data_IF_370209396252
#
_entry.id   IF_370209396252
#
_cell.length_a   1.000
_cell.length_b   1.000
_cell.length_c   1.000
_cell.angle_alpha   90.00
_cell.angle_beta   90.00
_cell.angle_gamma   90.00
#
_symmetry.space_group_name_H-M   'P 1'
#
loop_
_entity.id
_entity.type
_entity.pdbx_description
1 polymer ?
#
# COMPACT_ATOMS: atom_id res chain seq x y z
N UNK A 1 24.02 5.59 -23.65
CA UNK A 1 22.79 4.43 -22.68
C UNK A 1 24.62 3.23 -21.69
N UNK A 2 24.48 3.43 -20.73
CA UNK A 2 25.21 2.99 -19.79
C UNK A 2 24.58 1.65 -19.12
N UNK A 3 24.66 0.15 -19.55
CA UNK A 3 24.45 -0.37 -18.80
C UNK A 3 25.39 -1.70 -17.90
N UNK A 4 25.16 -2.46 -17.51
CA UNK A 4 25.85 -3.09 -16.56
C UNK A 4 25.17 -4.50 -16.45
N UNK A 5 25.75 -5.59 -16.48
CA UNK A 5 25.26 -6.98 -16.18
C UNK A 5 25.90 -7.40 -14.94
N UNK A 6 25.37 -7.77 -13.69
CA UNK A 6 25.68 -8.66 -12.74
C UNK A 6 25.11 -10.09 -12.53
N UNK A 7 26.26 -11.04 -12.55
CA UNK A 7 26.04 -12.24 -12.31
C UNK A 7 26.27 -12.16 -10.50
N UNK A 8 24.82 -13.17 -10.12
CA UNK A 8 24.84 -13.20 -9.05
C UNK A 8 25.34 -14.83 -8.87
N UNK A 9 26.03 -15.52 -7.76
CA UNK A 9 26.33 -16.66 -7.14
C UNK A 9 25.70 -16.91 -6.26
N UNK A 10 24.27 -17.22 -6.08
CA UNK A 10 23.61 -17.94 -5.20
C UNK A 10 24.20 -18.82 -4.26
N UNK A 11 24.61 -19.93 -4.38
CA UNK A 11 25.61 -21.22 -4.18
C UNK A 11 26.73 -19.62 -3.31
N UNK A 12 27.68 -19.41 -3.41
CA UNK A 12 28.02 -18.47 -2.87
C UNK A 12 27.99 -17.49 -1.63
N UNK A 13 26.73 -16.80 -2.41
CA UNK A 13 25.68 -15.83 -1.75
C UNK A 13 25.57 -16.60 -0.18
N UNK A 14 24.85 -17.96 -0.10
CA UNK A 14 24.40 -18.42 0.82
C UNK A 14 25.14 -18.72 2.10
N UNK A 15 26.83 -19.45 1.21
CA UNK A 15 28.01 -19.25 2.70
C UNK A 15 28.10 -18.14 3.38
N UNK A 16 28.07 -16.96 3.07
CA UNK A 16 28.19 -15.99 4.02
C UNK A 16 27.68 -15.60 5.39
N UNK A 17 25.89 -16.10 4.71
CA UNK A 17 25.24 -16.25 6.56
C UNK A 17 24.34 -14.87 6.48
N UNK A 18 24.09 -14.14 5.41
CA UNK A 18 23.46 -13.51 4.76
C UNK A 18 22.20 -13.73 4.24
N UNK A 19 20.95 -13.22 4.53
CA UNK A 19 19.88 -13.39 3.70
C UNK A 19 19.77 -12.34 2.91
N UNK A 20 20.04 -11.07 2.54
CA UNK A 20 19.79 -10.43 1.34
C UNK A 20 21.01 -10.06 0.41
N UNK A 21 21.06 -9.76 -0.60
CA UNK A 21 22.19 -9.00 -2.01
C UNK A 21 22.50 -8.29 -1.42
N UNK A 22 23.91 -7.68 -0.95
CA UNK A 22 23.97 -6.14 -1.36
C UNK A 22 23.53 -5.41 -2.44
N UNK A 23 23.11 -4.31 -2.43
CA UNK A 23 22.54 -3.30 -3.10
C UNK A 23 23.60 -3.24 -4.31
N UNK A 24 23.47 -3.21 -5.58
CA UNK A 24 24.42 -2.47 -6.44
C UNK A 24 24.26 -1.15 -6.89
N UNK A 25 25.36 -0.71 -6.29
CA UNK A 25 24.89 1.03 -6.42
C UNK A 25 25.90 1.44 -7.50
N UNK A 26 25.27 2.25 -8.37
CA UNK A 26 25.91 3.20 -9.63
C UNK A 26 25.62 4.60 -9.66
N UNK A 27 26.44 5.46 -10.04
CA UNK A 27 26.32 6.71 -10.39
C UNK A 27 26.51 6.87 -11.86
N UNK A 28 25.96 7.27 -12.49
CA UNK A 28 26.23 8.10 -13.88
C UNK A 28 25.15 9.83 -14.15
N UNK A 29 25.60 9.98 -15.08
CA UNK A 29 24.70 11.48 -15.50
C UNK A 29 24.40 10.85 -17.06
N UNK A 30 23.50 11.44 -17.50
CA UNK A 30 22.43 10.72 -18.95
C UNK A 30 21.42 12.12 -19.17
N UNK A 31 21.80 12.38 -20.53
CA UNK A 31 20.63 13.02 -21.47
C UNK A 31 19.40 12.24 -21.22
N UNK A 32 18.96 11.00 -20.68
CA UNK A 32 17.77 10.24 -21.56
C UNK A 32 17.66 9.44 -19.99
N UNK A 33 16.42 9.83 -19.84
CA UNK A 33 15.70 9.57 -18.36
C UNK A 33 14.80 8.29 -18.54
N UNK A 34 15.43 7.17 -18.84
CA UNK A 34 15.18 5.94 -19.36
C UNK A 34 14.99 4.37 -18.86
N UNK A 35 15.10 3.61 -18.14
CA UNK A 35 15.28 2.21 -17.85
C UNK A 35 15.05 0.98 -18.93
N UNK A 36 16.35 0.30 -19.45
CA UNK A 36 16.37 -0.58 -20.37
C UNK A 36 16.22 -2.01 -20.08
N UNK A 37 14.81 -1.86 -19.84
CA UNK A 37 14.23 -3.69 -19.50
C UNK A 37 14.01 -4.56 -20.46
N UNK A 38 14.30 -4.49 -22.00
CA UNK A 38 14.41 -5.02 -22.92
C UNK A 38 15.01 -6.28 -22.58
N UNK A 39 16.36 -6.16 -22.31
CA UNK A 39 17.52 -6.85 -22.13
C UNK A 39 17.57 -7.87 -20.78
N UNK A 40 16.87 -7.57 -19.60
CA UNK A 40 16.08 -8.47 -18.84
C UNK A 40 15.39 -9.52 -19.35
N UNK A 41 14.18 -9.42 -20.31
CA UNK A 41 13.23 -10.07 -21.18
C UNK A 41 14.15 -11.05 -22.17
N UNK A 42 15.13 -11.13 -22.49
CA UNK A 42 16.08 -11.54 -23.59
C UNK A 42 15.99 -13.32 -23.28
N UNK A 43 16.41 -13.30 -22.14
CA UNK A 43 15.88 -14.44 -21.18
C UNK A 43 15.71 -15.26 -19.91
N UNK A 44 13.99 -14.16 -20.10
CA UNK A 44 13.15 -14.81 -19.33
C UNK A 44 12.19 -15.60 -19.50
N UNK A 45 11.55 -16.57 -18.93
CA UNK A 45 10.76 -17.60 -19.20
C UNK A 45 9.33 -17.14 -19.22
N UNK A 46 9.26 -15.83 -18.54
CA UNK A 46 7.94 -15.17 -18.27
C UNK A 46 8.00 -13.95 -17.86
N UNK A 47 6.53 -13.26 -17.51
CA UNK A 47 6.46 -12.06 -16.90
C UNK A 47 7.88 -11.65 -15.95
N UNK A 48 7.87 -10.72 -15.70
CA UNK A 48 8.75 -9.75 -14.36
C UNK A 48 7.91 -8.59 -13.48
N UNK A 49 8.21 -9.09 -12.12
CA UNK A 49 8.00 -8.04 -11.69
C UNK A 49 9.21 -6.68 -11.27
N UNK A 50 9.07 -5.52 -11.71
CA UNK A 50 9.73 -4.71 -11.52
C UNK A 50 9.63 -3.14 -10.44
N UNK A 51 10.21 -3.02 -9.60
CA UNK A 51 9.71 -2.08 -8.55
C UNK A 51 10.86 -0.82 -8.89
N UNK A 52 10.16 0.50 -9.44
CA UNK A 52 10.75 1.76 -9.67
C UNK A 52 10.70 3.09 -8.24
N UNK A 53 11.68 2.62 -8.42
CA UNK A 53 11.13 4.04 -6.82
C UNK A 53 12.23 5.54 -7.69
N UNK A 54 11.54 6.33 -7.52
CA UNK A 54 12.36 7.54 -8.29
C UNK A 54 12.08 8.72 -6.79
N UNK A 55 13.19 9.41 -6.66
CA UNK A 55 13.69 10.32 -5.55
C UNK A 55 13.73 11.57 -6.22
N UNK A 56 12.94 12.83 -6.84
CA UNK A 56 13.09 14.04 -7.30
C UNK A 56 12.96 15.35 -6.43
N UNK A 57 13.28 16.88 -6.66
CA UNK A 57 12.76 18.06 -6.41
C UNK A 57 12.17 18.51 -6.79
N UNK A 58 10.93 18.12 -7.90
CA UNK A 58 10.07 18.90 -8.58
C UNK A 58 8.76 18.21 -7.96
N UNK A 59 8.93 16.83 -8.68
CA UNK A 59 7.07 15.79 -8.32
C UNK A 59 7.59 15.15 -8.97
N UNK A 60 6.11 14.04 -9.02
CA UNK A 60 5.46 12.52 -9.38
C UNK A 60 6.79 12.34 -10.82
N UNK A 61 7.09 11.19 -11.10
CA UNK A 61 8.17 10.48 -12.33
C UNK A 61 6.80 9.56 -12.93
N UNK A 62 6.79 9.55 -13.74
CA UNK A 62 5.95 9.03 -14.86
C UNK A 62 6.57 8.19 -15.75
N UNK A 63 5.81 7.55 -16.70
CA UNK A 63 6.44 6.50 -18.11
C UNK A 63 5.70 7.82 -18.92
N UNK A 64 5.95 7.91 -20.30
CA UNK A 64 5.98 8.75 -20.91
C UNK A 64 5.56 7.97 -22.46
N UNK A 65 6.03 6.85 -22.48
CA UNK A 65 5.38 5.62 -23.27
C UNK A 65 4.53 4.28 -22.89
N UNK A 66 3.97 4.80 -22.05
CA UNK A 66 3.40 3.51 -20.94
C UNK A 66 2.43 4.65 -20.28
N UNK A 67 1.22 3.47 -20.11
CA UNK A 67 -0.15 4.22 -19.43
C UNK A 67 0.26 4.19 -18.09
N UNK A 68 0.22 5.09 -17.27
CA UNK A 68 0.33 5.41 -15.81
C UNK A 68 -1.14 4.84 -14.81
N UNK A 69 -1.11 4.04 -14.27
CA UNK A 69 -2.71 3.46 -13.68
C UNK A 69 -2.61 3.83 -12.50
N UNK A 70 -3.31 4.60 -11.65
CA UNK A 70 -3.20 4.46 -9.99
C UNK A 70 -3.87 2.95 -9.69
N UNK A 71 -3.00 2.60 -8.28
CA UNK A 71 -3.62 1.69 -8.33
C UNK A 71 -4.67 1.44 -6.99
N UNK A 72 -5.73 0.57 -7.16
CA UNK A 72 -7.04 0.43 -6.16
C UNK A 72 -6.30 1.10 -4.84
N UNK A 73 -7.62 2.34 -4.12
CA UNK A 73 -7.39 2.18 -2.54
C UNK A 73 -8.22 2.99 -1.94
N UNK A 74 -8.09 3.13 -0.57
CA UNK A 74 -9.38 3.18 0.02
C UNK A 74 -10.22 2.24 0.16
N UNK A 75 -10.21 1.16 -0.38
CA UNK A 75 -11.59 0.49 -0.39
C UNK A 75 -11.22 -0.42 1.06
N UNK A 76 -12.70 -0.44 1.83
CA UNK A 76 -12.87 -1.55 3.06
C UNK A 76 -12.69 -2.53 2.48
N UNK A 77 -12.18 -3.66 3.81
CA UNK A 77 -11.76 -5.27 3.25
C UNK A 77 -12.27 -5.78 4.57
N UNK A 78 -12.52 -7.09 4.35
CA UNK A 78 -12.96 -7.96 5.66
C UNK A 78 -11.20 -7.57 6.80
N UNK A 79 -11.92 -7.90 7.79
CA UNK A 79 -10.78 -7.92 9.07
C UNK A 79 -9.46 -9.08 8.76
N UNK A 80 -10.08 -10.42 8.44
CA UNK A 80 -8.90 -11.16 8.26
C UNK A 80 -8.24 -11.27 7.33
N UNK A 81 -8.50 -9.97 5.98
CA UNK A 81 -6.86 -9.66 5.02
C UNK A 81 -5.97 -9.10 5.97
N UNK A 82 -5.71 -9.12 7.15
CA UNK A 82 -4.90 -8.26 7.74
C UNK A 82 -3.75 -9.67 7.83
N UNK A 83 -4.32 -10.70 7.71
CA UNK A 83 -3.32 -11.90 8.23
C UNK A 83 -3.16 -12.63 6.72
N UNK A 84 -3.92 -12.16 5.83
CA UNK A 84 -3.76 -12.80 4.36
C UNK A 84 -3.26 -11.95 3.08
N UNK A 85 -2.45 -10.56 3.68
CA UNK A 85 -2.17 -9.24 3.45
C UNK A 85 -1.60 -9.39 2.07
N UNK A 86 -0.43 -10.56 2.52
CA UNK A 86 0.86 -10.85 0.93
C UNK A 86 -0.01 -11.45 -0.14
N UNK A 87 -1.11 -12.35 0.45
CA UNK A 87 -2.10 -13.04 -0.54
C UNK A 87 -2.94 -12.23 -1.45
N UNK A 88 -4.00 -11.71 -0.78
CA UNK A 88 -4.40 -10.33 -1.15
C UNK A 88 -3.66 -9.42 -2.26
N UNK A 89 -2.70 -9.02 -1.52
CA UNK A 89 -2.14 -8.19 -3.17
C UNK A 89 -1.64 -8.57 -3.87
N UNK A 90 -1.05 -9.36 -4.11
CA UNK A 90 -0.40 -10.38 -5.11
C UNK A 90 -1.69 -10.94 -6.20
N UNK A 91 -2.91 -11.56 -5.67
CA UNK A 91 -4.32 -11.49 -6.35
C UNK A 91 -4.85 -9.88 -7.05
N UNK A 92 -4.73 -9.32 -5.79
CA UNK A 92 -5.29 -7.62 -6.34
C UNK A 92 -4.38 -7.25 -7.77
N UNK A 93 -2.99 -7.57 -7.42
CA UNK A 93 -2.40 -7.04 -8.53
C UNK A 93 -2.41 -7.52 -10.10
N UNK A 94 -2.16 -8.87 -9.80
CA UNK A 94 -2.84 -10.04 -10.97
C UNK A 94 -4.51 -9.53 -11.39
N UNK A 95 -5.14 -9.10 -11.18
CA UNK A 95 -6.37 -8.81 -11.13
C UNK A 95 -6.85 -7.66 -11.74
N UNK A 96 -5.54 -6.35 -11.39
CA UNK A 96 -5.51 -5.20 -12.06
C UNK A 96 -4.63 -5.39 -13.10
N UNK A 97 -3.74 -6.11 -13.16
CA UNK A 97 -2.58 -6.31 -14.38
C UNK A 97 -3.30 -6.83 -15.48
N UNK A 98 -4.41 -7.74 -15.70
CA UNK A 98 -5.23 -8.19 -16.66
C UNK A 98 -6.12 -7.19 -16.93
N UNK A 99 -6.94 -6.67 -15.76
CA UNK A 99 -7.44 -5.55 -16.61
C UNK A 99 -7.02 -4.42 -17.62
N UNK A 100 -5.71 -4.17 -17.35
CA UNK A 100 -5.09 -3.28 -18.25
C UNK A 100 -4.53 -3.99 -19.43
N UNK A 101 -5.00 -5.19 -19.40
CA UNK A 101 -4.29 -5.98 -20.96
C UNK A 101 -2.83 -6.15 -20.97
N UNK A 102 -2.16 -6.17 -19.34
CA UNK A 102 -1.02 -6.61 -18.81
C UNK A 102 -0.14 -5.04 -19.00
N UNK A 103 -0.44 -3.87 -19.52
CA UNK A 103 0.14 -2.99 -20.42
C UNK A 103 0.83 -1.87 -19.46
N UNK A 104 0.11 -1.57 -18.03
CA UNK A 104 0.09 -0.51 -17.31
C UNK A 104 1.35 -0.10 -16.33
N UNK A 105 1.82 0.29 -16.43
CA UNK A 105 2.77 0.65 -15.14
C UNK A 105 1.65 1.50 -13.96
N UNK A 106 1.99 0.62 -12.32
CA UNK A 106 1.37 1.25 -11.43
C UNK A 106 1.77 1.86 -10.47
N UNK A 107 1.33 3.46 -10.49
CA UNK A 107 1.36 4.05 -9.51
C UNK A 107 1.35 3.46 -7.93
N UNK A 108 2.19 3.23 -7.22
CA UNK A 108 1.59 2.73 -5.76
C UNK A 108 1.60 3.21 -4.67
N UNK A 109 2.97 4.55 -5.04
CA UNK A 109 2.91 5.57 -3.90
C UNK A 109 3.39 6.97 -4.28
N UNK A 110 3.77 8.24 -4.29
CA UNK A 110 4.01 9.49 -4.55
C UNK A 110 3.37 10.36 -3.33
N UNK A 111 4.64 10.72 -2.87
CA UNK A 111 4.70 11.68 -1.63
C UNK A 111 5.67 12.25 -1.65
N UNK A 112 5.40 13.65 -0.77
CA UNK A 112 6.34 15.01 -0.74
C UNK A 112 6.80 14.17 0.65
N UNK A 113 8.25 14.33 1.00
CA UNK A 113 8.90 14.20 2.05
C UNK A 113 9.14 15.35 2.75
N UNK A 114 8.12 16.31 2.31
CA UNK A 114 8.39 17.85 3.61
C UNK A 114 7.67 17.49 4.80
N UNK A 115 6.12 16.52 4.50
CA UNK A 115 5.55 16.76 5.72
C UNK A 115 4.83 15.19 5.43
N UNK A 116 3.98 14.85 6.60
CA UNK A 116 3.38 13.47 6.68
C UNK A 116 1.95 13.36 7.36
N UNK A 117 1.35 13.83 7.05
CA UNK A 117 -0.29 13.46 7.72
C UNK A 117 -1.17 13.01 6.38
N UNK A 118 -1.47 12.15 6.86
CA UNK A 118 -2.06 11.24 8.24
C UNK A 118 -0.99 10.38 7.83
N UNK A 119 -0.05 9.89 8.57
CA UNK A 119 1.45 8.96 8.86
C UNK A 119 1.11 8.13 9.73
N UNK A 120 1.65 6.95 8.69
CA UNK A 120 1.63 5.55 9.69
C UNK A 120 3.50 5.28 10.44
N UNK A 121 4.81 5.96 10.02
CA UNK A 121 5.53 5.75 10.40
C UNK A 121 6.33 7.75 10.23
N UNK A 122 7.07 8.37 11.00
CA UNK A 122 7.90 9.39 10.48
C UNK A 122 8.59 9.52 9.54
N UNK A 123 8.63 10.89 8.70
CA UNK A 123 9.32 10.94 7.30
C UNK A 123 10.89 10.80 7.32
N UNK A 124 11.55 10.18 6.25
CA UNK A 124 12.94 9.63 6.52
C UNK A 124 13.86 10.87 6.91
N UNK A 125 14.94 10.20 7.57
CA UNK A 125 15.75 11.37 7.88
C UNK A 125 16.93 12.00 6.69
N UNK A 126 17.57 13.10 6.76
CA UNK A 126 18.30 13.52 5.58
C UNK A 126 19.46 12.81 5.42
N UNK A 127 20.02 11.59 6.25
CA UNK A 127 20.93 10.69 6.39
C UNK A 127 20.65 9.76 5.42
N UNK A 128 19.18 9.24 5.72
CA UNK A 128 18.64 7.76 4.93
C UNK A 128 18.09 8.17 3.74
N UNK A 129 17.78 9.66 3.14
CA UNK A 129 17.31 10.24 2.05
C UNK A 129 18.83 10.02 1.23
N UNK A 130 20.21 10.39 2.06
CA UNK A 130 21.36 10.27 1.15
C UNK A 130 21.82 8.83 0.69
N UNK A 131 21.70 7.86 2.08
CA UNK A 131 21.78 6.22 1.44
C UNK A 131 21.02 5.97 0.66
N UNK A 132 20.06 6.31 0.32
CA UNK A 132 19.39 6.03 -0.75
C UNK A 132 19.53 7.21 -2.42
N UNK A 133 20.25 7.30 -2.31
CA UNK A 133 20.99 8.37 -3.57
C UNK A 133 20.55 9.43 -3.67
N UNK A 134 19.95 10.43 -2.61
CA UNK A 134 19.59 11.88 -2.25
C UNK A 134 21.00 12.83 -2.44
N UNK A 135 21.64 13.15 -3.55
CA UNK A 135 22.79 13.48 -3.36
C UNK A 135 22.66 15.01 -3.32
N UNK A 136 21.87 15.99 -2.93
CA UNK A 136 21.80 17.32 -3.03
C UNK A 136 20.76 18.14 -1.80
N UNK A 137 21.09 17.04 -0.89
CA UNK A 137 20.71 17.17 0.40
C UNK A 137 22.10 17.48 1.49
N UNK A 138 21.81 19.10 1.96
CA UNK A 138 23.05 18.93 2.80
C UNK A 138 23.03 18.45 4.19
N UNK A 139 24.18 18.28 4.85
CA UNK A 139 24.89 17.41 5.86
C UNK A 139 24.49 18.16 6.98
N UNK A 140 24.09 19.40 6.82
CA UNK A 140 24.37 20.23 7.73
C UNK A 140 23.07 20.46 9.07
N UNK A 141 22.34 19.19 9.40
CA UNK A 141 20.52 19.20 10.04
C UNK A 141 20.63 18.04 11.03
N UNK A 142 22.20 16.85 11.22
CA UNK A 142 21.58 16.46 11.96
C UNK A 142 22.17 16.66 13.47
N UNK A 143 21.95 17.43 14.14
CA UNK A 143 22.34 18.13 15.48
C UNK A 143 21.18 17.37 16.13
N UNK A 144 20.63 16.33 16.46
CA UNK A 144 19.76 16.52 17.84
C UNK A 144 20.00 17.52 18.92
N UNK A 145 18.79 18.29 18.68
CA UNK A 145 18.87 19.68 19.66
C UNK A 145 18.79 19.10 20.88
N UNK A 146 19.96 18.77 21.66
CA UNK A 146 19.73 18.51 22.87
C UNK A 146 20.03 19.69 23.51
N UNK A 147 19.14 20.72 24.06
CA UNK A 147 18.97 21.79 24.85
C UNK A 147 18.09 21.71 25.63
N UNK A 148 18.10 21.44 26.96
CA UNK A 148 17.37 21.74 28.25
C UNK A 148 16.91 23.02 28.00
N UNK A 149 15.69 23.81 27.73
CA UNK A 149 15.18 24.67 28.20
C UNK A 149 13.38 24.70 28.13
N UNK A 150 13.18 24.68 29.26
CA UNK A 150 11.89 24.45 29.75
C UNK A 150 11.01 26.09 29.01
N UNK A 151 9.59 25.53 28.48
CA UNK A 151 8.80 26.55 28.29
C UNK A 151 8.60 27.66 27.22
N UNK A 152 8.25 27.16 25.80
CA UNK A 152 7.15 27.47 25.12
C UNK A 152 6.89 26.63 23.96
N UNK A 153 6.17 25.58 23.50
CA UNK A 153 5.82 24.96 22.56
C UNK A 153 5.62 26.01 21.05
N UNK A 154 6.62 26.39 20.17
CA UNK A 154 6.59 26.92 19.35
C UNK A 154 7.38 25.81 18.36
N UNK A 155 7.49 25.37 17.78
CA UNK A 155 8.88 24.16 17.41
C UNK A 155 9.54 25.06 15.87
N UNK A 156 10.62 25.29 15.69
CA UNK A 156 11.21 25.83 14.62
C UNK A 156 10.69 25.17 13.32
N UNK A 157 10.51 25.50 12.20
CA UNK A 157 9.65 24.81 11.32
C UNK A 157 11.21 23.95 10.88
N UNK A 158 10.99 22.50 10.73
CA UNK A 158 11.90 22.31 10.07
C UNK A 158 11.60 22.37 8.81
N UNK A 159 13.16 22.57 8.18
CA UNK A 159 13.64 22.76 6.72
C UNK A 159 13.00 22.17 5.88
N UNK A 160 12.10 22.73 5.03
CA UNK A 160 11.69 21.53 3.88
C UNK A 160 12.65 20.72 3.11
N UNK A 161 12.78 19.49 3.15
CA UNK A 161 13.28 18.09 2.59
C UNK A 161 12.29 18.60 1.04
N UNK A 162 13.29 19.77 0.35
CA UNK A 162 12.81 19.55 -1.04
C UNK A 162 13.18 17.55 -1.89
N UNK A 163 12.12 16.68 -1.57
CA UNK A 163 12.13 15.35 -2.35
C UNK A 163 10.91 14.74 -2.32
N UNK A 164 10.64 14.93 -3.14
CA UNK A 164 9.24 13.98 -3.76
C UNK A 164 9.67 12.31 -4.09
N UNK A 165 8.63 11.26 -3.46
CA UNK A 165 9.40 9.68 -3.88
C UNK A 165 8.18 9.68 -4.43
N UNK A 166 8.13 8.60 -5.97
CA UNK A 166 7.62 7.88 -6.74
C UNK A 166 7.79 6.51 -6.19
N UNK A 167 6.72 5.47 -6.05
CA UNK A 167 6.87 4.17 -6.30
C UNK A 167 6.13 3.74 -7.34
N UNK A 168 6.59 3.18 -8.50
CA UNK A 168 5.74 2.69 -9.56
C UNK A 168 6.30 0.99 -9.57
N UNK A 169 5.06 0.50 -10.21
CA UNK A 169 5.27 -1.46 -10.36
C UNK A 169 4.87 -1.81 -10.93
N UNK A 170 5.68 -2.36 -11.71
CA UNK A 170 5.22 -2.94 -13.35
C UNK A 170 5.37 -4.38 -13.40
N UNK A 171 4.49 -5.06 -14.22
CA UNK A 171 4.51 -6.86 -14.16
C UNK A 171 4.85 -6.06 -15.94
N UNK A 172 6.37 -6.56 -16.27
CA UNK A 172 6.52 -6.72 -18.04
C UNK A 172 7.34 -8.24 -18.38
N UNK A 173 6.65 -7.96 -20.18
CA UNK A 173 7.05 -9.40 -20.63
C UNK A 173 7.20 -8.86 -22.13
N UNK A 174 7.83 -9.33 -22.71
CA UNK A 174 8.43 -8.98 -24.51
C UNK A 174 7.06 -8.87 -25.15
N UNK A 175 5.99 -9.29 -24.75
CA UNK A 175 4.78 -9.47 -25.75
C UNK A 175 4.10 -7.97 -25.29
N UNK A 176 4.14 -7.56 -24.06
CA UNK A 176 3.06 -6.01 -23.96
C UNK A 176 4.52 -4.69 -23.36
N UNK A 177 5.59 -5.33 -23.56
CA UNK A 177 6.52 -4.04 -23.27
C UNK A 177 7.45 -4.60 -24.01
N UNK A 178 7.40 -3.67 -25.43
CA UNK A 178 8.13 -4.15 -26.86
C UNK A 178 9.23 -2.50 -26.37
N UNK A 179 9.13 -1.53 -26.21
CA UNK A 179 10.30 -0.65 -25.91
C UNK A 179 10.81 -0.82 -24.23
N UNK A 180 11.82 0.22 -24.28
CA UNK A 180 12.34 0.37 -23.08
C UNK A 180 11.36 1.68 -21.97
N UNK A 181 11.42 0.98 -20.49
CA UNK A 181 10.39 2.20 -20.13
C UNK A 181 11.09 4.03 -20.74
N UNK A 182 10.43 4.88 -20.77
CA UNK A 182 10.85 6.45 -20.94
C UNK A 182 10.18 7.35 -19.84
N UNK A 183 11.21 8.41 -18.78
CA UNK A 183 10.52 9.08 -17.90
C UNK A 183 10.35 9.91 -18.03
N UNK A 184 9.62 10.88 -17.08
CA UNK A 184 9.31 12.00 -17.28
C UNK A 184 9.27 12.50 -16.12
N UNK A 185 9.76 13.64 -15.56
CA UNK A 185 9.67 14.09 -14.41
C UNK A 185 8.24 15.41 -14.40
N UNK A 186 7.29 14.94 -13.49
CA UNK A 186 5.95 15.82 -13.90
C UNK A 186 6.04 17.12 -12.39
N UNK A 187 5.43 18.10 -12.82
CA UNK A 187 5.40 19.01 -11.72
C UNK A 187 4.15 19.05 -10.84
N UNK A 188 3.67 17.55 -10.75
CA UNK A 188 2.52 17.14 -10.10
C UNK A 188 3.17 16.55 -9.02
N UNK A 189 2.69 17.31 -7.64
CA UNK A 189 2.99 17.11 -5.97
C UNK A 189 1.60 16.44 -5.27
N UNK A 190 0.51 16.35 -5.91
CA UNK A 190 -0.66 14.74 -5.42
C UNK A 190 0.17 14.17 -4.82
N UNK A 191 -0.22 13.98 -3.46
CA UNK A 191 -0.01 12.43 -2.90
C UNK A 191 -1.29 11.93 -3.51
N UNK A 192 -0.47 10.63 -3.35
CA UNK A 192 -0.70 9.25 -3.09
C UNK A 192 -0.47 8.05 -3.00
N UNK A 193 -1.15 7.50 -2.05
CA UNK A 193 -1.42 6.13 -1.49
C UNK A 193 -2.15 4.96 -1.86
N UNK A 194 -1.56 3.73 -2.38
CA UNK A 194 -2.43 2.39 -2.35
C UNK A 194 -2.21 2.20 -0.78
N UNK A 195 -3.70 2.20 -0.44
CA UNK A 195 -4.06 2.31 1.36
C UNK A 195 -5.45 1.43 0.94
N UNK A 196 -5.74 0.39 2.32
CA UNK A 196 -6.76 -0.43 2.01
C UNK A 196 -7.03 -0.45 4.13
N UNK A 197 -8.47 -0.40 3.71
CA UNK A 197 -9.35 -0.04 5.39
C UNK A 197 -9.84 -1.05 6.25
N UNK A 198 -9.45 -1.58 7.13
CA UNK A 198 -10.00 -2.71 7.87
C UNK A 198 -10.76 -1.94 8.87
N UNK A 199 -12.32 -2.14 8.94
CA UNK A 199 -12.74 -1.82 9.98
C UNK A 199 -13.02 -2.77 11.01
N UNK A 200 -12.96 -2.53 12.73
CA UNK A 200 -13.03 -3.29 13.46
C UNK A 200 -14.36 -3.14 13.98
N UNK A 201 -15.14 -3.97 14.33
CA UNK A 201 -16.64 -4.12 14.99
C UNK A 201 -16.55 -4.08 16.06
N UNK A 202 -17.59 -3.46 16.83
CA UNK A 202 -17.88 -3.35 18.06
C UNK A 202 -17.98 -4.54 18.49
N UNK A 203 -17.24 -5.56 19.14
CA UNK A 203 -17.87 -6.41 20.01
C UNK A 203 -18.46 -6.79 21.81
N UNK A 204 -18.48 -5.57 22.03
CA UNK A 204 -19.63 -5.35 23.34
C UNK A 204 -20.77 -6.10 23.91
N UNK A 205 -21.22 -6.39 24.63
CA UNK A 205 -22.76 -6.51 24.79
C UNK A 205 -23.65 -5.46 24.76
N UNK A 206 -24.56 -5.61 24.67
CA UNK A 206 -25.64 -4.29 23.84
C UNK A 206 -27.03 -4.98 24.70
N UNK A 207 -27.44 -3.99 25.38
CA UNK A 207 -29.57 -4.04 26.03
C UNK A 207 -29.96 -3.22 25.37
N UNK A 208 -29.85 -2.01 24.71
CA UNK A 208 -30.35 -0.80 23.83
C UNK A 208 -30.47 -1.16 22.26
N UNK A 209 -32.02 -0.38 22.01
CA UNK A 209 -32.30 -0.87 20.86
C UNK A 209 -31.51 0.04 19.25
N UNK A 210 -30.68 0.98 19.85
CA UNK A 210 -29.75 0.90 19.24
C UNK A 210 -28.30 0.49 18.30
N UNK A 211 -28.63 -1.01 18.93
CA UNK A 211 -27.26 -2.04 18.58
C UNK A 211 -28.10 -3.05 17.68
N UNK A 212 -29.35 -2.83 17.52
CA UNK A 212 -29.60 -4.12 16.91
C UNK A 212 -29.84 -3.32 15.38
N UNK A 213 -29.93 -2.02 15.31
CA UNK A 213 -29.55 -0.99 14.04
C UNK A 213 -28.57 -1.45 13.99
N UNK A 214 -27.49 -1.02 14.68
CA UNK A 214 -25.98 -1.45 14.60
C UNK A 214 -25.76 -2.71 13.89
N UNK A 215 -26.11 -3.93 14.30
CA UNK A 215 -26.09 -5.20 14.06
C UNK A 215 -26.49 -5.38 12.35
N UNK A 216 -27.43 -4.67 11.94
CA UNK A 216 -28.05 -4.18 11.16
C UNK A 216 -26.98 -3.96 9.99
N UNK A 217 -26.73 -2.76 10.23
CA UNK A 217 -25.75 -2.09 8.82
C UNK A 217 -24.67 -2.89 9.23
N UNK A 218 -23.62 -3.47 10.31
CA UNK A 218 -22.47 -4.68 10.43
C UNK A 218 -22.72 -5.38 9.08
N UNK A 219 -23.76 -6.37 9.13
CA UNK A 219 -23.94 -7.33 7.76
C UNK A 219 -23.72 -6.72 6.64
N UNK A 220 -24.82 -5.52 6.29
CA UNK A 220 -24.23 -4.84 5.30
C UNK A 220 -23.06 -4.36 4.80
N UNK A 221 -22.42 -4.47 6.18
CA UNK A 221 -21.38 -3.54 5.63
C UNK A 221 -20.33 -4.69 5.41
N UNK A 222 -20.38 -5.76 6.18
CA UNK A 222 -19.44 -7.16 5.82
C UNK A 222 -19.41 -7.61 4.35
N UNK A 223 -21.03 -7.50 3.84
CA UNK A 223 -21.27 -7.96 2.52
C UNK A 223 -20.79 -7.19 1.59
N UNK A 224 -20.53 -5.57 1.94
CA UNK A 224 -20.04 -5.03 0.84
C UNK A 224 -18.54 -5.46 0.77
N UNK A 225 -18.06 -5.26 2.18
CA UNK A 225 -16.57 -5.58 2.10
C UNK A 225 -16.09 -6.90 1.73
N UNK A 226 -17.06 -8.17 1.65
CA UNK A 226 -17.10 -9.29 0.63
C UNK A 226 -16.82 -9.09 -0.72
N UNK A 227 -17.92 -8.52 -1.25
CA UNK A 227 -17.93 -7.74 -2.38
C UNK A 227 -16.50 -7.30 -2.87
N UNK A 228 -16.50 -6.15 -2.62
CA UNK A 228 -15.22 -5.45 -3.01
C UNK A 228 -14.24 -6.25 -2.72
N UNK A 229 -13.32 -7.15 -2.29
CA UNK A 229 -12.44 -8.42 -1.81
C UNK A 229 -12.56 -9.03 -3.09
N UNK A 230 -13.60 -9.00 -3.42
CA UNK A 230 -13.48 -10.14 -5.00
C UNK A 230 -13.91 -9.86 -6.05
N UNK A 231 -14.06 -8.93 -5.94
CA UNK A 231 -14.03 -7.21 -7.36
C UNK A 231 -12.55 -7.63 -7.37
N UNK A 232 -11.90 -7.10 -5.94
CA UNK A 232 -10.44 -6.27 -6.83
C UNK A 232 -9.29 -7.81 -6.41
N UNK A 233 -10.17 -9.36 -6.28
CA UNK A 233 -8.99 -9.84 -6.51
C UNK A 233 -9.15 -11.23 -7.25
N UNK A 234 -10.37 -11.51 -7.40
CA UNK A 234 -11.42 -12.23 -8.41
C UNK A 234 -11.57 -13.93 -7.58
N UNK A 235 -11.27 -13.74 -5.88
CA UNK A 235 -11.57 -14.80 -5.21
C UNK A 235 -13.12 -15.12 -5.50
N UNK A 236 -13.59 -16.12 -5.26
CA UNK A 236 -14.49 -16.77 -4.59
C UNK A 236 -15.58 -16.13 -3.34
N UNK A 237 -16.65 -15.42 -4.32
CA UNK A 237 -17.45 -14.41 -2.88
C UNK A 237 -17.80 -15.63 -1.83
N UNK A 238 -18.15 -16.79 -1.93
CA UNK A 238 -18.74 -17.73 -0.93
C UNK A 238 -17.95 -17.86 -0.08
N UNK A 239 -16.15 -18.42 -0.51
CA UNK A 239 -14.91 -18.63 0.41
C UNK A 239 -14.87 -17.50 1.02
N UNK A 240 -14.95 -16.08 0.61
CA UNK A 240 -14.64 -15.01 0.96
C UNK A 240 -15.98 -14.68 1.99
N UNK A 241 -17.68 -14.96 2.17
CA UNK A 241 -17.86 -15.10 3.42
C UNK A 241 -17.84 -16.08 4.02
N UNK A 242 -17.21 -17.00 3.85
CA UNK A 242 -17.67 -18.48 4.73
C UNK A 242 -16.28 -17.86 6.17
N UNK A 243 -15.35 -16.95 5.53
CA UNK A 243 -14.11 -16.85 6.03
C UNK A 243 -14.52 -15.57 7.03
N UNK A 244 -15.67 -14.68 6.13
CA UNK A 244 -16.11 -13.57 7.35
C UNK A 244 -16.51 -13.86 8.69
N UNK A 245 -17.19 -14.97 8.51
CA UNK A 245 -17.97 -15.51 9.69
C UNK A 245 -19.29 -14.43 9.78
N UNK A 246 -20.25 -14.13 8.84
CA UNK A 246 -21.09 -12.87 9.04
C UNK A 246 -21.93 -13.02 10.60
N UNK A 247 -21.41 -11.98 10.90
CA UNK A 247 -22.78 -10.96 12.65
C UNK A 247 -23.48 -11.08 12.21
N UNK A 248 -24.70 -12.14 12.28
CA UNK A 248 -25.95 -11.81 12.44
C UNK A 248 -26.41 -11.28 13.33
N UNK A 249 -27.63 -10.81 13.40
CA UNK A 249 -28.61 -10.71 14.83
C UNK A 249 -28.98 -11.50 15.95
N UNK A 250 -28.91 -12.73 15.12
CA UNK A 250 -28.74 -13.25 16.11
C UNK A 250 -27.78 -14.11 16.92
N UNK A 251 -26.49 -13.80 16.18
CA UNK A 251 -25.19 -14.12 17.27
C UNK A 251 -24.89 -13.36 18.44
N UNK A 252 -25.84 -11.86 18.71
CA UNK A 252 -25.78 -10.91 19.42
C UNK A 252 -26.91 -11.21 20.63
N UNK A 253 -28.11 -11.52 19.86
CA UNK A 253 -29.04 -11.90 21.11
C UNK A 253 -28.31 -13.01 22.05
N UNK A 254 -28.67 -12.36 23.08
CA UNK A 254 -29.24 -12.81 24.50
C UNK A 254 -29.88 -14.04 24.77
N UNK A 255 -30.39 -14.11 23.17
CA UNK A 255 -31.45 -15.76 22.97
C UNK A 255 -30.87 -16.50 22.12
N UNK A 256 -29.47 -17.19 22.93
CA UNK A 256 -29.16 -18.47 22.82
C UNK A 256 -30.13 -19.22 23.79
N UNK A 257 -31.22 -20.30 22.75
CA UNK A 257 -32.39 -21.15 23.25
C UNK A 257 -31.99 -21.44 25.33
N UNK A 258 -31.04 -21.43 25.36
CA UNK A 258 -30.84 -21.72 26.78
C UNK A 258 -30.68 -20.60 28.16
N UNK A 259 -31.32 -19.39 27.51
CA UNK A 259 -31.83 -18.12 28.75
C UNK A 259 -32.80 -17.45 28.13
N UNK A 260 -33.86 -18.10 29.56
CA UNK A 260 -35.20 -16.82 29.49
C UNK A 260 -35.34 -15.21 29.45
N UNK A 261 -35.78 -15.43 27.94
CA UNK A 261 -36.38 -13.81 27.80
C UNK A 261 -36.82 -12.98 29.27
N UNK A 262 -36.40 -12.01 29.57
CA UNK A 262 -36.65 -11.25 30.68
C UNK A 262 -38.66 -11.22 30.87
N UNK A 263 -39.19 -10.93 32.33
CA UNK A 263 -40.52 -10.92 31.97
C UNK A 263 -40.75 -9.65 31.97
N UNK A 264 -40.15 -8.58 31.91
CA UNK A 264 -40.71 -7.21 32.06
C UNK A 264 -40.56 -6.77 30.28
N UNK A 265 -40.12 -7.72 29.59
CA UNK A 265 -40.45 -7.33 28.57
C UNK A 265 -41.97 -7.65 27.56
N UNK A 266 -42.30 -8.46 28.02
CA UNK A 266 -43.95 -8.68 28.00
C UNK A 266 -45.27 -7.56 28.44
N UNK A 267 -44.59 -6.53 29.19
CA UNK A 267 -45.44 -5.63 29.82
C UNK A 267 -45.91 -4.12 28.80
N UNK A 268 -44.71 -4.55 27.52
CA UNK A 268 -44.59 -2.86 26.97
C UNK A 268 -45.27 -3.55 25.50
N UNK A 269 -45.80 -4.29 25.20
CA UNK A 269 -45.83 -4.71 23.73
C UNK A 269 -47.06 -4.18 22.79
N UNK A 270 -47.62 -2.96 23.43
CA UNK A 270 -48.60 -2.07 22.74
C UNK A 270 -48.14 -0.75 23.16
N UNK A 271 -47.51 -0.18 21.92
CA UNK A 271 -47.54 1.19 21.61
C UNK A 271 -47.12 1.44 19.99
N UNK A 272 -47.46 1.21 19.18
CA UNK A 272 -47.71 1.31 18.09
C UNK A 272 -48.46 2.78 17.66
#
# INVERSE_FOLDING_TARGET
MRFFVAKVNIEEQQKLGYANLRPIQVAYESKKFMLPIRLGMVNADGAQELFVYTLTKKGRVETSNYRNVKLPTGTELPLFVKDEFGEFYKSMFETQTKKEDNRAVFLEYAWDMNWCDPCAADPLSNKELQELGVFWLDDTEDQPNIMPIPRRKIMPPQPAKNVYITRLHVRYDKQHFPEDLMFQQTGDRKNFQGRYVLRHPWKGDSQCDQAESYLKTLTKRQEKEAQQLASLTGWDINEIRSKIGMITPQDVDDDNPAKPTPWWRKLWKNDQ
#
